data_IF_178984019339
#
_entry.id   IF_178984019339
#
_cell.length_a   1.000
_cell.length_b   1.000
_cell.length_c   1.000
_cell.angle_alpha   90.00
_cell.angle_beta   90.00
_cell.angle_gamma   90.00
#
_symmetry.space_group_name_H-M   'P 1'
#
loop_
_entity.id
_entity.type
_entity.pdbx_description
1 polymer ?
#
# COMPACT_ATOMS: atom_id res chain seq x y z
N UNK A 1 12.73 9.34 -11.11
CA UNK A 1 13.01 9.35 -9.37
C UNK A 1 13.71 8.31 -8.90
N UNK A 2 13.88 7.08 -9.26
CA UNK A 2 14.75 6.34 -9.11
C UNK A 2 16.24 6.58 -9.46
N UNK A 3 16.60 7.43 -10.72
CA UNK A 3 17.68 8.68 -10.93
C UNK A 3 18.26 9.54 -10.51
N UNK A 4 16.90 10.36 -10.12
CA UNK A 4 17.25 11.44 -8.46
C UNK A 4 18.50 10.86 -7.35
N UNK A 5 17.59 9.73 -7.02
CA UNK A 5 17.96 9.45 -5.55
C UNK A 5 19.46 8.29 -6.05
N UNK A 6 19.85 7.72 -7.25
CA UNK A 6 20.88 7.79 -7.35
C UNK A 6 22.21 8.15 -7.53
N UNK A 7 21.70 9.45 -8.60
CA UNK A 7 22.59 10.24 -9.30
C UNK A 7 23.08 11.40 -8.05
N UNK A 8 21.69 11.60 -7.50
CA UNK A 8 21.77 13.05 -6.07
C UNK A 8 21.63 12.51 -4.51
N UNK A 9 23.13 11.52 -4.10
CA UNK A 9 22.96 11.36 -2.59
C UNK A 9 22.44 12.77 -1.91
N UNK A 10 23.03 13.57 -1.89
CA UNK A 10 22.97 14.48 -1.70
C UNK A 10 21.09 15.00 -0.98
N UNK A 11 20.11 14.89 -2.25
CA UNK A 11 19.12 14.70 -1.79
C UNK A 11 18.09 13.97 -1.46
N UNK A 12 18.78 12.56 -0.73
CA UNK A 12 18.10 11.61 -0.41
C UNK A 12 17.63 11.80 1.23
N UNK A 13 16.43 11.55 1.54
CA UNK A 13 15.74 11.39 2.84
C UNK A 13 16.73 10.58 4.08
N UNK A 14 17.85 9.84 3.77
CA UNK A 14 18.87 9.14 4.40
C UNK A 14 19.84 8.80 3.75
N UNK A 15 21.14 8.86 4.27
CA UNK A 15 22.70 8.83 3.19
C UNK A 15 22.55 7.01 2.70
N UNK A 16 22.35 6.33 3.02
CA UNK A 16 22.15 4.96 2.97
C UNK A 16 21.15 4.64 2.08
N UNK A 17 21.25 3.97 0.69
CA UNK A 17 20.35 3.54 -0.21
C UNK A 17 19.77 2.02 0.58
N UNK A 18 17.93 2.11 0.13
CA UNK A 18 17.12 1.18 0.63
C UNK A 18 18.06 -0.51 0.24
N UNK A 19 18.60 -0.64 -1.01
CA UNK A 19 18.64 -1.58 -1.90
C UNK A 19 19.63 -1.12 -3.15
N UNK A 20 20.44 -1.98 -3.54
CA UNK A 20 21.75 -1.86 -4.89
C UNK A 20 20.16 -2.09 -5.85
N UNK A 21 21.10 -0.99 -7.25
CA UNK A 21 19.84 -0.90 -8.44
C UNK A 21 19.42 -1.59 -9.13
N UNK A 22 20.01 -3.14 -8.93
CA UNK A 22 19.63 -4.24 -9.69
C UNK A 22 18.64 -4.77 -8.80
N UNK A 23 18.05 -4.64 -7.77
CA UNK A 23 17.19 -4.85 -7.03
C UNK A 23 15.76 -4.14 -8.04
N UNK A 24 15.67 -2.65 -7.96
CA UNK A 24 14.80 -1.71 -8.52
C UNK A 24 14.23 -2.25 -9.65
N UNK A 25 15.77 -2.70 -10.46
CA UNK A 25 15.17 -2.99 -11.84
C UNK A 25 14.55 -4.34 -12.32
N UNK A 26 14.96 -5.14 -11.33
CA UNK A 26 14.00 -6.69 -10.95
C UNK A 26 12.54 -6.71 -10.32
N UNK A 27 12.56 -5.39 -9.55
CA UNK A 27 11.34 -5.23 -8.74
C UNK A 27 11.49 -5.69 -7.58
N UNK A 28 12.67 -6.32 -7.08
CA UNK A 28 12.55 -7.10 -6.15
C UNK A 28 13.31 -6.50 -4.28
N UNK A 29 13.05 -5.29 -4.63
CA UNK A 29 13.58 -4.02 -3.55
C UNK A 29 13.04 -4.24 -2.30
N UNK A 30 11.65 -4.89 -2.55
CA UNK A 30 11.01 -5.41 -0.59
C UNK A 30 11.73 -6.51 -0.17
N UNK A 31 12.98 -7.30 -0.59
CA UNK A 31 13.13 -8.24 -0.20
C UNK A 31 14.48 -8.05 1.11
N UNK A 32 14.64 -8.78 2.02
CA UNK A 32 15.27 -8.13 3.46
C UNK A 32 15.63 -6.36 3.68
N UNK A 33 14.08 -5.98 3.02
CA UNK A 33 14.62 -4.36 3.57
C UNK A 33 14.13 -3.95 5.13
N UNK A 34 14.80 -3.07 5.31
CA UNK A 34 14.86 -2.77 6.87
C UNK A 34 14.59 -0.85 6.94
N UNK A 35 13.94 -0.39 7.48
CA UNK A 35 13.53 0.79 7.98
C UNK A 35 14.54 1.84 8.26
N UNK A 36 14.70 2.91 8.10
CA UNK A 36 15.60 3.95 7.84
C UNK A 36 16.63 4.07 6.52
N UNK A 37 16.21 4.03 5.93
CA UNK A 37 16.90 3.64 4.58
C UNK A 37 16.30 4.51 3.47
N UNK A 38 17.13 5.18 2.33
CA UNK A 38 16.70 6.04 1.19
C UNK A 38 15.95 5.40 0.28
N UNK A 39 14.59 5.83 0.13
CA UNK A 39 13.65 5.24 -1.24
C UNK A 39 13.13 4.31 -0.69
N UNK A 40 13.20 3.57 0.72
CA UNK A 40 12.50 2.61 1.28
C UNK A 40 10.83 2.38 0.27
N UNK A 41 10.41 3.27 0.61
CA UNK A 41 9.16 3.33 0.39
C UNK A 41 8.62 2.82 -1.08
N UNK A 42 9.50 2.77 -2.17
CA UNK A 42 9.54 2.05 -3.71
C UNK A 42 9.20 0.17 -3.21
N UNK A 43 9.05 -0.25 -1.88
CA UNK A 43 8.66 -1.40 -1.45
C UNK A 43 7.53 -1.84 -1.94
N UNK A 44 6.59 -1.18 -1.86
CA UNK A 44 5.37 -1.49 -2.16
C UNK A 44 4.83 -1.72 -3.48
N UNK A 45 5.58 -0.82 -4.48
CA UNK A 45 5.46 -0.64 -6.28
C UNK A 45 6.48 -2.29 -6.64
N UNK A 46 6.91 -3.03 -5.63
CA UNK A 46 7.67 -4.36 -5.86
C UNK A 46 6.82 -5.14 -5.64
N UNK A 47 5.86 -5.35 -5.04
CA UNK A 47 5.14 -6.10 -4.62
C UNK A 47 3.79 -5.97 -5.57
N UNK A 48 3.34 -5.26 -6.30
CA UNK A 48 2.42 -4.73 -7.26
C UNK A 48 2.88 -5.23 -8.55
N UNK A 49 4.53 -4.79 -8.54
CA UNK A 49 4.90 -5.77 -10.32
C UNK A 49 5.01 -6.96 -10.10
N UNK A 50 5.46 -7.82 -8.70
CA UNK A 50 5.53 -9.24 -9.10
C UNK A 50 3.93 -9.79 -8.91
N UNK A 51 3.09 -9.00 -8.34
CA UNK A 51 1.84 -9.59 -8.76
C UNK A 51 0.79 -9.71 -9.94
N UNK A 52 1.67 -8.56 -10.34
CA UNK A 52 0.89 -8.48 -12.11
C UNK A 52 1.57 -9.06 -12.95
N UNK A 53 2.93 -9.86 -12.51
CA UNK A 53 3.57 -10.54 -13.23
C UNK A 53 3.32 -12.02 -13.26
N UNK A 54 2.85 -12.38 -11.97
CA UNK A 54 1.82 -13.58 -11.55
C UNK A 54 0.85 -13.93 -11.84
N UNK A 55 0.06 -12.79 -11.80
CA UNK A 55 -1.48 -12.37 -12.44
C UNK A 55 -1.90 -13.84 -13.68
N UNK A 56 -1.32 -13.25 -14.49
CA UNK A 56 -1.60 -13.61 -15.96
C UNK A 56 -1.60 -15.68 -15.73
N UNK A 57 -0.37 -15.63 -15.19
CA UNK A 57 -0.33 -17.18 -15.05
C UNK A 57 -1.35 -17.72 -13.66
N UNK A 58 -1.76 -17.27 -12.73
CA UNK A 58 -2.88 -17.41 -12.05
C UNK A 58 -4.22 -17.41 -13.14
N UNK A 59 -4.34 -16.97 -13.62
CA UNK A 59 -5.81 -16.85 -14.40
C UNK A 59 -5.72 -17.89 -15.29
N UNK A 60 -4.87 -18.17 -15.86
CA UNK A 60 -4.34 -19.30 -17.03
C UNK A 60 -4.59 -20.76 -16.16
N UNK A 61 -4.30 -20.77 -15.05
CA UNK A 61 -4.53 -22.31 -14.10
C UNK A 61 -6.00 -22.05 -13.75
N UNK A 62 -6.68 -20.82 -13.37
CA UNK A 62 -7.63 -20.41 -13.13
C UNK A 62 -8.93 -21.26 -14.20
N UNK A 63 -8.29 -20.73 -15.70
CA UNK A 63 -8.57 -21.23 -16.78
C UNK A 63 -8.89 -22.96 -16.81
N UNK A 64 -7.64 -23.15 -16.65
CA UNK A 64 -7.27 -24.88 -16.96
C UNK A 64 -8.07 -25.69 -16.09
N UNK A 65 -8.61 -24.68 -14.71
CA UNK A 65 -8.39 -25.78 -13.51
C UNK A 65 -9.47 -24.85 -12.42
N UNK A 66 -11.00 -24.52 -12.61
CA UNK A 66 -11.95 -24.13 -12.16
C UNK A 66 -11.94 -23.67 -10.84
N UNK A 67 -11.83 -24.98 -10.07
CA UNK A 67 -11.91 -24.95 -9.04
C UNK A 67 -10.87 -24.02 -8.16
N UNK A 68 -9.16 -23.48 -8.95
CA UNK A 68 -8.46 -23.01 -8.45
C UNK A 68 -8.63 -21.61 -8.33
N UNK A 69 -9.98 -21.10 -8.50
CA UNK A 69 -10.36 -19.96 -8.55
C UNK A 69 -11.01 -19.79 -7.14
N UNK A 70 -11.09 -20.52 -6.68
CA UNK A 70 -12.05 -20.64 -4.89
C UNK A 70 -10.31 -21.09 -3.85
N UNK A 71 -9.79 -22.33 -4.38
CA UNK A 71 -8.56 -22.58 -3.49
C UNK A 71 -7.40 -21.87 -3.56
N UNK A 72 -7.02 -21.28 -4.95
CA UNK A 72 -5.77 -20.10 -4.44
C UNK A 72 -6.19 -19.21 -3.89
N UNK A 73 -7.38 -18.11 -3.87
CA UNK A 73 -7.28 -17.11 -2.81
C UNK A 73 -7.33 -17.67 -1.36
N UNK A 74 -8.20 -18.79 -0.99
CA UNK A 74 -8.49 -19.59 0.74
C UNK A 74 -6.83 -19.80 0.63
N UNK A 75 -6.31 -19.86 0.17
CA UNK A 75 -4.63 -20.60 0.08
C UNK A 75 -3.66 -19.59 0.59
N UNK A 76 -3.99 -18.76 -0.69
CA UNK A 76 -3.35 -17.10 -0.17
C UNK A 76 -3.35 -16.61 1.08
N UNK A 77 -5.00 -16.51 1.45
CA UNK A 77 -5.18 -15.99 2.61
C UNK A 77 -5.15 -16.79 3.75
N UNK A 78 -5.63 -17.98 3.95
CA UNK A 78 -5.06 -18.96 5.01
C UNK A 78 -3.77 -19.08 5.30
N UNK A 79 -2.92 -19.52 4.31
CA UNK A 79 -1.47 -19.24 4.08
C UNK A 79 -0.60 -18.43 4.48
N UNK A 80 -1.21 -16.63 4.52
CA UNK A 80 -1.10 -15.80 4.79
C UNK A 80 -0.75 -15.74 6.43
N UNK A 81 -1.95 -16.05 6.90
CA UNK A 81 -2.32 -15.95 8.53
C UNK A 81 -1.24 -16.80 9.40
N UNK A 82 -1.51 -18.00 8.64
CA UNK A 82 -0.22 -19.04 9.61
C UNK A 82 1.19 -18.64 9.25
N UNK A 83 1.76 -18.03 8.16
CA UNK A 83 2.65 -17.58 7.45
C UNK A 83 3.05 -16.19 8.82
N UNK A 84 2.22 -15.46 8.86
CA UNK A 84 2.51 -14.52 9.46
C UNK A 84 2.73 -15.35 10.92
N UNK A 85 1.71 -15.33 11.36
CA UNK A 85 1.94 -16.16 12.94
C UNK A 85 2.80 -16.72 13.35
N UNK A 86 3.83 -17.92 12.31
CA UNK A 86 4.89 -18.68 12.36
C UNK A 86 5.94 -17.42 12.32
N UNK A 87 5.88 -16.61 11.89
CA UNK A 87 6.97 -15.86 11.48
C UNK A 87 7.04 -15.13 12.37
N UNK A 88 6.06 -14.30 13.15
CA UNK A 88 5.48 -13.46 14.55
C UNK A 88 6.55 -14.73 16.00
N UNK A 89 6.05 -15.48 15.60
CA UNK A 89 6.70 -16.53 16.85
C UNK A 89 7.84 -17.26 16.93
N UNK A 90 8.43 -16.94 15.71
CA UNK A 90 10.09 -17.34 15.81
C UNK A 90 10.86 -15.96 15.93
N UNK A 91 10.31 -15.31 15.92
CA UNK A 91 11.04 -13.83 16.17
C UNK A 91 10.16 -12.96 17.52
N UNK A 92 10.77 -13.48 18.63
CA UNK A 92 10.25 -12.91 19.91
C UNK A 92 11.00 -11.64 19.96
N UNK A 93 10.49 -10.57 20.23
CA UNK A 93 11.52 -9.15 20.90
C UNK A 93 11.48 -9.03 22.46
N UNK A 94 12.63 -8.47 23.27
CA UNK A 94 12.66 -7.91 24.37
C UNK A 94 11.80 -7.67 25.18
N UNK A 95 10.28 -7.12 24.95
CA UNK A 95 9.26 -6.88 25.11
C UNK A 95 7.55 -8.13 25.83
N UNK A 96 8.65 -9.17 24.93
CA UNK A 96 7.01 -10.27 24.98
C UNK A 96 6.50 -9.80 23.69
N UNK A 97 6.62 -9.50 22.86
CA UNK A 97 6.10 -9.00 21.69
C UNK A 97 6.93 -9.63 20.37
N UNK A 98 7.27 -8.98 19.25
CA UNK A 98 7.39 -9.57 18.27
C UNK A 98 8.86 -8.72 17.90
N UNK A 99 10.23 -8.65 17.25
CA UNK A 99 11.08 -7.39 17.33
C UNK A 99 10.82 -7.01 16.09
N UNK A 100 10.69 -5.54 16.50
CA UNK A 100 10.54 -4.73 15.30
C UNK A 100 11.32 -4.65 14.31
N UNK A 101 12.38 -4.99 14.17
CA UNK A 101 13.24 -5.13 12.86
C UNK A 101 13.08 -6.65 12.02
N UNK A 102 12.28 -8.01 12.82
CA UNK A 102 12.30 -9.10 12.81
C UNK A 102 10.67 -8.86 11.84
N UNK A 103 9.77 -7.95 12.00
CA UNK A 103 8.90 -7.40 11.89
C UNK A 103 8.78 -6.96 10.53
N UNK A 104 9.61 -5.88 10.37
CA UNK A 104 10.25 -5.01 9.17
C UNK A 104 10.33 -5.97 7.94
N UNK A 105 11.39 -6.78 8.18
CA UNK A 105 11.95 -7.90 7.25
C UNK A 105 11.29 -8.90 6.80
N UNK A 106 11.05 -9.59 7.81
CA UNK A 106 9.92 -10.29 7.42
C UNK A 106 8.41 -10.94 7.42
N UNK A 107 7.57 -9.73 7.91
CA UNK A 107 6.31 -9.54 8.05
C UNK A 107 5.63 -8.12 7.08
N UNK A 108 6.48 -6.95 6.91
CA UNK A 108 5.58 -5.98 6.94
C UNK A 108 6.09 -5.88 5.57
N UNK A 109 7.58 -5.97 4.85
CA UNK A 109 8.20 -5.75 3.35
C UNK A 109 8.16 -6.82 2.33
N UNK A 110 7.84 -8.16 2.91
CA UNK A 110 7.39 -9.42 1.78
C UNK A 110 6.39 -9.66 1.47
N UNK A 111 6.32 -9.96 -0.25
CA UNK A 111 5.29 -9.90 -0.90
C UNK A 111 4.55 -11.09 -0.24
N UNK A 112 5.04 -12.58 0.00
CA UNK A 112 4.30 -13.45 0.74
C UNK A 112 3.27 -13.33 1.39
N UNK A 113 3.59 -12.50 2.64
CA UNK A 113 2.80 -11.96 4.06
C UNK A 113 2.22 -10.89 3.73
N UNK A 114 1.71 -10.21 2.38
CA UNK A 114 1.11 -9.24 1.78
C UNK A 114 -0.09 -9.00 1.28
N UNK A 115 0.09 -10.45 0.47
CA UNK A 115 -0.86 -10.66 -0.58
C UNK A 115 -2.52 -10.29 -0.48
N UNK A 116 -2.56 -10.40 0.93
CA UNK A 116 -4.01 -10.20 1.50
C UNK A 116 -4.96 -9.06 0.86
N UNK A 117 -4.40 -8.22 0.49
CA UNK A 117 -5.51 -6.99 0.07
C UNK A 117 -5.67 -6.86 -1.64
N UNK A 118 -4.56 -7.82 -2.47
CA UNK A 118 -4.61 -8.07 -3.62
C UNK A 118 -5.26 -9.15 -3.87
N UNK A 119 -5.71 -10.14 -2.99
CA UNK A 119 -6.41 -11.15 -3.06
C UNK A 119 -8.03 -10.58 -3.21
N UNK A 120 -8.22 -9.78 -2.22
CA UNK A 120 -9.71 -9.21 -2.11
C UNK A 120 -10.42 -8.25 -3.13
N UNK A 121 -9.33 -7.71 -4.00
CA UNK A 121 -9.61 -6.43 -5.30
C UNK A 121 -9.56 -8.08 -6.03
N UNK A 122 -8.92 -9.09 -6.22
CA UNK A 122 -8.95 -9.62 -7.25
C UNK A 122 -10.47 -10.56 -7.30
N UNK A 123 -10.50 -11.63 -5.89
CA UNK A 123 -11.97 -11.92 -5.46
C UNK A 123 -13.01 -10.81 -6.06
N UNK A 124 -13.24 -9.81 -5.22
CA UNK A 124 -14.07 -8.64 -5.88
C UNK A 124 -14.30 -8.45 -7.28
N UNK A 125 -13.54 -8.34 -7.89
CA UNK A 125 -13.74 -7.64 -9.42
C UNK A 125 -13.97 -9.56 -9.95
N UNK A 126 -13.35 -10.72 -9.39
CA UNK A 126 -14.42 -11.96 -9.93
C UNK A 126 -15.52 -12.06 -9.83
N UNK A 127 -16.14 -11.37 -8.58
CA UNK A 127 -17.61 -11.48 -8.16
C UNK A 127 -18.16 -10.50 -8.88
N UNK A 128 -17.69 -9.39 -9.35
CA UNK A 128 -18.70 -8.73 -9.91
C UNK A 128 -18.56 -8.98 -11.46
N UNK A 129 -17.68 -9.77 -11.88
CA UNK A 129 -18.03 -9.80 -13.62
C UNK A 129 -18.40 -11.11 -14.20
N UNK A 130 -18.19 -12.57 -12.92
CA UNK A 130 -18.72 -13.76 -13.16
C UNK A 130 -20.04 -13.82 -12.22
N UNK A 131 -20.13 -13.32 -11.44
CA UNK A 131 -21.18 -13.70 -10.27
C UNK A 131 -22.21 -12.47 -10.40
N UNK A 132 -22.82 -11.62 -11.00
CA UNK A 132 -23.81 -10.33 -11.06
C UNK A 132 -24.81 -10.77 -9.78
N UNK A 133 -25.38 -11.73 -9.65
CA UNK A 133 -26.42 -11.88 -8.73
C UNK A 133 -25.48 -11.90 -7.09
N UNK A 134 -24.51 -12.41 -6.75
CA UNK A 134 -23.52 -11.93 -5.88
C UNK A 134 -23.44 -10.44 -5.58
N UNK A 135 -22.64 -9.63 -6.40
CA UNK A 135 -22.78 -9.05 -7.27
C UNK A 135 -23.85 -7.59 -6.49
N UNK A 136 -24.55 -8.17 -6.82
CA UNK A 136 -26.33 -7.30 -6.27
C UNK A 136 -26.30 -7.19 -5.37
N UNK A 137 -26.74 -8.84 -4.34
CA UNK A 137 -26.74 -8.57 -3.15
C UNK A 137 -25.38 -7.97 -2.28
N UNK A 138 -24.23 -8.07 -2.78
CA UNK A 138 -23.05 -7.34 -1.88
C UNK A 138 -23.69 -6.15 -2.03
N UNK A 139 -24.02 -4.53 -3.04
CA UNK A 139 -24.26 -3.43 -3.22
C UNK A 139 -25.78 -2.92 -2.80
N UNK A 140 -27.15 -4.16 -2.48
CA UNK A 140 -27.89 -3.91 -1.56
C UNK A 140 -27.39 -3.90 -0.51
N UNK A 141 -26.47 -4.54 0.68
CA UNK A 141 -26.05 -4.77 1.83
C UNK A 141 -25.08 -3.52 1.96
N UNK A 142 -24.11 -2.70 0.58
CA UNK A 142 -23.67 -1.14 0.63
C UNK A 142 -23.62 -0.68 1.85
N UNK A 143 -24.82 -0.32 2.29
CA UNK A 143 -25.34 0.77 3.55
C UNK A 143 -25.37 -0.42 5.09
N UNK A 144 -25.40 -1.05 4.83
CA UNK A 144 -24.12 -1.85 6.50
C UNK A 144 -23.34 -2.56 6.46
N UNK A 145 -22.57 -2.32 5.15
CA UNK A 145 -21.37 -2.97 4.87
C UNK A 145 -20.18 -1.49 5.56
N UNK A 146 -20.42 -0.42 5.55
CA UNK A 146 -19.43 1.40 5.68
C UNK A 146 -19.44 1.13 6.87
N UNK A 147 -19.94 0.83 8.02
CA UNK A 147 -19.72 0.72 8.94
C UNK A 147 -18.72 -0.52 9.80
N UNK A 148 -19.02 -1.71 9.75
CA UNK A 148 -18.17 -2.53 9.85
C UNK A 148 -16.58 -2.56 9.12
N UNK A 149 -16.81 -1.92 7.83
CA UNK A 149 -15.35 -1.95 7.06
C UNK A 149 -14.87 -1.13 7.63
N UNK A 150 -15.30 0.36 8.08
CA UNK A 150 -14.74 1.72 8.91
C UNK A 150 -14.05 1.06 10.15
N UNK A 151 -14.97 0.12 11.22
CA UNK A 151 -14.49 -0.15 12.17
C UNK A 151 -13.04 -1.51 12.08
N UNK A 152 -13.23 -2.46 11.14
CA UNK A 152 -12.30 -3.08 10.62
C UNK A 152 -10.93 -1.89 10.36
N UNK A 153 -11.02 -0.97 9.83
CA UNK A 153 -10.01 -0.71 9.34
C UNK A 153 -9.08 0.37 10.64
N UNK A 154 -10.22 0.49 11.34
CA UNK A 154 -9.82 1.63 12.65
C UNK A 154 -9.12 0.40 13.47
N UNK A 155 -10.09 -0.56 14.25
CA UNK A 155 -9.56 -1.91 14.61
C UNK A 155 -8.20 -2.48 14.76
N UNK A 156 -8.19 -2.04 12.82
CA UNK A 156 -6.72 -2.59 12.61
C UNK A 156 -5.43 -1.74 12.75
N UNK A 157 -5.82 -0.60 12.44
CA UNK A 157 -4.43 0.62 12.81
C UNK A 157 -4.42 0.54 14.27
N UNK A 158 -5.26 0.53 15.08
CA UNK A 158 -5.01 0.54 16.25
C UNK A 158 -4.60 -0.83 17.00
N UNK A 159 -4.79 -2.52 16.43
CA UNK A 159 -3.59 -3.06 16.84
C UNK A 159 -1.82 -2.48 16.29
N UNK A 160 -2.08 -1.85 15.36
CA UNK A 160 -0.66 -1.74 14.71
C UNK A 160 0.19 -0.15 15.35
N UNK A 161 -0.78 0.57 16.06
CA UNK A 161 -0.16 1.71 16.88
C UNK A 161 1.02 1.28 18.54
N UNK A 162 0.46 0.20 18.65
CA UNK A 162 0.91 0.01 19.98
C UNK A 162 2.19 -1.38 20.02
N UNK A 163 2.46 -1.83 20.35
CA UNK A 163 3.83 -2.93 20.65
C UNK A 163 2.83 -4.22 19.77
N UNK A 164 3.94 -4.22 18.87
CA UNK A 164 4.26 -5.53 18.03
C UNK A 164 3.83 -7.03 18.59
N UNK A 165 2.51 -7.11 19.00
CA UNK A 165 1.73 -8.60 19.07
C UNK A 165 1.93 -9.59 18.10
N UNK A 166 1.96 -11.32 18.41
CA UNK A 166 1.76 -11.93 17.55
C UNK A 166 0.25 -11.64 16.85
N UNK A 167 -1.04 -11.47 17.60
CA UNK A 167 -1.89 -10.92 17.15
C UNK A 167 -2.28 -10.15 15.83
N UNK A 168 -1.37 -8.87 16.15
CA UNK A 168 -1.27 -7.58 15.30
C UNK A 168 -0.85 -7.63 14.19
N UNK A 169 0.15 -8.99 14.06
CA UNK A 169 0.83 -9.21 12.75
C UNK A 169 0.07 -10.15 11.84
N UNK A 170 -0.66 -10.75 13.00
CA UNK A 170 -1.67 -12.27 11.84
C UNK A 170 -2.94 -11.31 11.39
N UNK A 171 -3.22 -10.59 12.55
CA UNK A 171 -4.75 -10.02 12.34
C UNK A 171 -4.65 -8.37 11.30
N UNK A 172 -3.77 -7.30 11.78
CA UNK A 172 -3.97 -6.04 11.03
C UNK A 172 -3.97 -6.27 9.59
N UNK A 173 -3.40 -6.83 8.88
CA UNK A 173 -3.11 -6.70 7.41
C UNK A 173 -4.87 -6.95 6.81
N UNK A 174 -4.86 -8.27 7.02
CA UNK A 174 -6.07 -8.85 6.71
C UNK A 174 -7.78 -8.02 6.72
N UNK A 175 -7.60 -7.48 8.34
CA UNK A 175 -8.89 -6.11 8.73
C UNK A 175 -9.06 -4.96 8.08
N UNK A 176 -7.14 -4.70 7.69
CA UNK A 176 -7.79 -3.32 6.81
C UNK A 176 -7.95 -3.82 5.77
N UNK A 177 -7.25 -4.56 4.94
CA UNK A 177 -7.83 -4.97 3.64
C UNK A 177 -9.49 -5.38 3.55
N UNK A 178 -9.84 -6.08 4.20
CA UNK A 178 -11.32 -6.35 4.46
C UNK A 178 -12.04 -5.00 4.70
N UNK A 179 -11.54 -4.48 5.15
CA UNK A 179 -12.44 -2.97 5.47
C UNK A 179 -12.17 -2.18 4.14
N UNK A 180 -11.03 -1.96 3.38
CA UNK A 180 -11.10 -1.11 2.42
C UNK A 180 -11.90 -1.95 1.10
N UNK A 181 -11.54 -3.40 1.09
CA UNK A 181 -12.82 -3.75 -0.25
C UNK A 181 -14.18 -3.66 0.36
N UNK A 182 -14.42 -3.27 1.42
CA UNK A 182 -15.95 -3.55 1.89
C UNK A 182 -16.29 -1.34 1.85
N UNK A 183 -15.40 -0.89 1.91
CA UNK A 183 -15.74 0.56 1.02
C UNK A 183 -15.55 0.97 0.28
N UNK A 184 -14.96 -0.03 -0.80
CA UNK A 184 -14.45 -0.06 -2.19
C UNK A 184 -16.33 -0.27 -2.85
N UNK A 185 -17.18 -1.29 -2.71
CA UNK A 185 -18.20 -1.53 -2.65
C UNK A 185 -19.37 -0.49 -2.33
N UNK A 186 -19.15 -0.12 -1.23
CA UNK A 186 -19.61 1.00 -0.42
C UNK A 186 -19.37 2.44 -1.62
N UNK A 187 -18.10 2.37 -2.15
CA UNK A 187 -17.86 3.27 -3.17
C UNK A 187 -18.65 3.71 -4.36
N UNK A 188 -18.96 2.49 -4.69
CA UNK A 188 -19.60 1.93 -6.14
C UNK A 188 -20.89 1.77 -6.00
N UNK A 189 -21.04 1.64 -4.70
CA UNK A 189 -22.64 1.45 -4.98
C UNK A 189 -23.70 3.00 -4.85
N UNK A 190 -24.61 2.81 -5.70
CA UNK A 190 -25.68 3.50 -6.21
C UNK A 190 -26.24 4.14 -5.05
N UNK A 191 -26.59 3.49 -4.00
CA UNK A 191 -27.44 3.05 -3.04
C UNK A 191 -26.34 4.28 -1.94
N UNK A 192 -25.13 4.24 -1.80
CA UNK A 192 -24.54 5.69 -1.41
C UNK A 192 -24.36 7.11 -1.93
N UNK A 193 -24.62 8.04 -0.72
CA UNK A 193 -24.16 9.28 -1.43
C UNK A 193 -22.58 9.18 -1.95
N UNK A 194 -21.40 8.43 -1.89
CA UNK A 194 -20.22 8.50 -1.83
C UNK A 194 -20.15 8.33 -3.62
N UNK A 195 -21.49 7.94 -4.50
CA UNK A 195 -21.61 7.62 -5.75
C UNK A 195 -22.15 8.90 -6.49
N UNK A 196 -22.85 9.65 -5.60
CA UNK A 196 -23.87 10.82 -6.30
C UNK A 196 -23.10 12.18 -6.43
N UNK A 197 -21.76 12.33 -5.55
CA UNK A 197 -21.14 12.90 -6.13
C UNK A 197 -19.90 13.62 -6.37
N UNK A 198 -19.66 13.68 -8.13
CA UNK A 198 -18.42 14.19 -8.76
C UNK A 198 -17.88 14.99 -7.59
N UNK A 199 -16.41 14.53 -6.86
CA UNK A 199 -15.75 15.68 -6.54
C UNK A 199 -15.01 16.08 -7.49
N UNK A 200 -14.73 17.45 -7.87
CA UNK A 200 -14.58 18.53 -9.70
C UNK A 200 -12.70 18.48 -8.76
N UNK A 201 -12.01 17.74 -9.92
CA UNK A 201 -10.34 17.23 -9.45
C UNK A 201 -9.84 16.35 -9.03
N UNK A 202 -10.90 15.53 -8.58
CA UNK A 202 -10.86 14.46 -7.68
C UNK A 202 -9.92 13.12 -9.18
N UNK A 203 -9.84 13.33 -10.21
CA UNK A 203 -9.76 12.26 -10.92
C UNK A 203 -7.94 13.00 -11.20
N UNK A 204 -7.80 14.43 -11.49
CA UNK A 204 -6.53 14.96 -11.50
C UNK A 204 -5.75 14.52 -10.32
N UNK A 205 -6.02 14.47 -8.98
CA UNK A 205 -5.36 14.30 -7.56
C UNK A 205 -5.04 12.53 -7.85
N UNK A 206 -6.00 11.62 -8.40
CA UNK A 206 -5.85 10.27 -9.06
C UNK A 206 -4.26 9.97 -10.03
N UNK A 207 -4.42 11.25 -11.15
CA UNK A 207 -3.81 11.17 -11.98
C UNK A 207 -2.60 10.99 -11.62
N UNK A 208 -2.04 12.08 -10.49
CA UNK A 208 -1.35 12.08 -10.01
C UNK A 208 -0.71 11.77 -8.63
N UNK A 209 -1.43 10.90 -8.21
CA UNK A 209 -0.92 10.08 -7.08
C UNK A 209 0.06 9.03 -6.75
N UNK A 210 0.39 8.51 -8.12
CA UNK A 210 1.44 7.91 -8.05
C UNK A 210 2.79 8.58 -8.10
N UNK A 211 2.56 9.93 -9.00
CA UNK A 211 3.72 10.75 -8.96
C UNK A 211 4.50 10.99 -7.59
N UNK A 212 2.89 11.83 -6.63
CA UNK A 212 3.17 11.84 -5.74
C UNK A 212 3.81 11.07 -4.35
N UNK A 213 3.19 9.76 -4.59
CA UNK A 213 3.58 8.43 -3.94
C UNK A 213 5.25 8.25 -4.05
N UNK A 214 5.86 8.66 -5.38
CA UNK A 214 6.73 8.65 -5.53
C UNK A 214 8.03 9.47 -4.97
N UNK A 215 7.48 10.90 -4.65
CA UNK A 215 8.37 11.90 -4.18
C UNK A 215 8.28 12.52 -2.93
N UNK A 216 7.22 11.93 -2.35
CA UNK A 216 6.61 12.37 -0.79
C UNK A 216 7.99 12.41 0.14
N UNK A 217 8.74 11.46 0.59
CA UNK A 217 9.70 11.52 1.32
C UNK A 217 10.91 12.22 1.04
N UNK A 218 11.25 12.80 -0.02
CA UNK A 218 12.34 13.60 -0.40
C UNK A 218 11.91 14.66 -0.24
N UNK A 219 10.19 15.20 -0.67
CA UNK A 219 9.97 16.12 -0.88
C UNK A 219 9.42 16.85 1.40
N UNK A 220 9.37 15.83 1.56
CA UNK A 220 8.96 16.06 3.16
C UNK A 220 10.57 16.39 3.90
N UNK A 221 11.58 15.60 3.43
CA UNK A 221 12.91 15.56 3.71
C UNK A 221 13.83 17.10 3.60
N UNK A 222 13.09 17.46 2.27
CA UNK A 222 14.05 18.80 2.06
C UNK A 222 13.12 19.92 2.41
N UNK A 223 11.57 19.88 2.71
CA UNK A 223 10.73 20.76 3.54
C UNK A 223 11.24 20.81 5.01
N UNK A 224 11.53 19.78 5.60
CA UNK A 224 11.88 19.67 6.93
C UNK A 224 13.29 20.28 7.39
N UNK A 225 14.04 20.08 6.34
CA UNK A 225 15.28 20.67 6.32
C UNK A 225 15.58 22.32 6.23
N UNK A 226 14.21 22.60 5.05
CA UNK A 226 14.10 24.08 4.93
C UNK A 226 14.03 24.73 5.92
N UNK A 227 12.87 24.17 6.70
CA UNK A 227 12.22 24.85 7.98
C UNK A 227 13.15 25.13 9.35
N UNK A 228 13.53 23.60 9.55
CA UNK A 228 14.92 23.55 10.45
C UNK A 228 15.93 24.65 10.34
N UNK A 229 16.15 25.53 9.04
CA UNK A 229 16.99 25.87 8.49
C UNK A 229 16.68 27.60 9.04
N UNK A 230 15.29 27.91 8.98
CA UNK A 230 14.62 29.02 8.75
C UNK A 230 14.14 29.12 10.26
N UNK A 231 14.30 28.42 11.55
CA UNK A 231 13.45 28.14 12.72
C UNK A 231 12.09 28.27 12.56
N UNK A 232 11.68 27.60 11.52
CA UNK A 232 9.95 27.15 11.16
C UNK A 232 9.66 26.04 12.07
N UNK A 233 8.69 26.22 13.25
CA UNK A 233 8.39 25.11 13.89
C UNK A 233 7.50 23.92 13.01
N UNK A 234 7.95 22.90 13.22
CA UNK A 234 7.60 21.65 12.16
C UNK A 234 5.76 21.60 12.16
N UNK A 235 5.27 21.34 13.56
CA UNK A 235 4.07 21.48 14.00
C UNK A 235 2.83 22.56 13.73
N UNK A 236 3.87 23.89 13.17
CA UNK A 236 2.98 25.20 12.75
C UNK A 236 2.07 24.74 11.33
N UNK A 237 1.24 25.67 11.18
CA UNK A 237 0.19 25.41 10.29
C UNK A 237 1.10 25.98 8.92
N UNK A 238 2.40 26.90 8.94
CA UNK A 238 2.99 27.50 7.50
C UNK A 238 3.84 25.82 6.88
N UNK A 239 4.34 25.01 8.29
CA UNK A 239 5.06 24.06 8.04
C UNK A 239 4.26 23.15 7.08
N UNK A 240 2.99 22.54 7.61
CA UNK A 240 2.03 21.67 7.11
C UNK A 240 1.60 21.99 6.05
N UNK A 241 1.51 23.42 5.58
CA UNK A 241 0.70 23.68 4.34
C UNK A 241 2.44 23.91 3.15
N UNK A 242 3.14 23.91 3.57
CA UNK A 242 4.66 24.49 2.72
C UNK A 242 4.65 22.69 2.09
N UNK A 243 4.82 21.75 3.27
CA UNK A 243 5.09 20.39 3.00
C UNK A 243 4.18 19.81 2.17
N UNK A 244 2.76 20.29 2.29
CA UNK A 244 1.66 19.52 1.71
C UNK A 244 1.83 19.72 0.27
N UNK A 245 1.55 21.40 -0.11
CA UNK A 245 1.80 21.94 -1.69
C UNK A 245 2.95 21.80 -2.25
N UNK A 246 4.15 21.43 -1.41
CA UNK A 246 5.39 21.00 -2.76
C UNK A 246 5.09 19.45 -2.40
N UNK A 247 4.44 18.89 -1.95
CA UNK A 247 4.29 17.06 -2.36
C UNK A 247 3.45 17.45 -3.44
N UNK A 248 2.61 17.93 -3.62
CA UNK A 248 1.24 18.22 -5.21
C UNK A 248 2.27 18.69 -6.01
N UNK A 249 2.93 20.01 -5.37
CA UNK A 249 3.99 20.70 -6.80
C UNK A 249 4.76 19.78 -7.76
N UNK A 250 5.85 18.54 -6.61
CA UNK A 250 6.60 17.88 -7.08
C UNK A 250 6.23 16.66 -7.58
N UNK A 251 4.91 16.17 -7.39
CA UNK A 251 4.43 14.94 -8.06
C UNK A 251 3.62 15.75 -9.13
N UNK A 252 3.29 17.16 -9.53
CA UNK A 252 2.69 17.55 -10.75
C UNK A 252 3.95 17.55 -11.73
N UNK A 253 5.26 18.01 -11.43
CA UNK A 253 6.57 18.52 -12.25
C UNK A 253 6.67 17.08 -12.68
N UNK A 254 7.12 15.66 -11.81
CA UNK A 254 6.95 14.57 -12.37
C UNK A 254 6.27 14.42 -12.89
N UNK A 255 4.96 14.14 -13.13
CA UNK A 255 3.72 13.71 -13.93
C UNK A 255 4.01 14.22 -15.21
N UNK A 256 4.07 15.81 -15.24
CA UNK A 256 4.04 16.46 -16.55
C UNK A 256 4.99 16.05 -17.14
N UNK A 257 6.47 15.94 -16.59
CA UNK A 257 7.74 15.56 -17.49
C UNK A 257 7.62 13.88 -17.96
N UNK A 258 6.80 13.25 -17.47
CA UNK A 258 6.86 12.15 -18.06
C UNK A 258 5.77 11.80 -19.11
N UNK A 259 4.73 12.94 -19.19
CA UNK A 259 3.88 12.68 -19.91
C UNK A 259 3.99 13.53 -21.16
N UNK A 260 5.27 14.39 -20.61
CA UNK A 260 5.81 14.95 -21.97
C UNK A 260 6.78 14.44 -22.93
N UNK A 261 7.43 13.34 -22.29
CA UNK A 261 8.35 12.69 -22.17
C UNK A 261 7.53 11.38 -23.24
N UNK A 262 6.08 11.01 -22.93
CA UNK A 262 5.42 9.94 -23.78
C UNK A 262 4.60 10.41 -25.04
N UNK A 263 4.86 11.97 -25.55
CA UNK A 263 4.12 12.35 -26.31
C UNK A 263 5.64 12.68 -27.87
N UNK A 264 6.84 12.35 -27.22
CA UNK A 264 7.65 13.07 -27.98
C UNK A 264 8.46 11.28 -28.94
#
# INVERSE_FOLDING_TARGET
>A
MLAVYFLLPSWREYPDMAQPLWKFLFSVQNIALHGGMAFSHAWSLAIEDQFYLALPLILILIICWPRAGIIIPCMIFIGGLILRAVLAWQNPGDGGGVSFRAFQAWIYYPTWTRLDPLVFGVVLAAIEKFRPSWWQRLMNRALWLWLPGLAAIVYGLYMGEGDLTVAACVWQFPLIAFGMAALLVCAVSPRLFFRRIEIPGAAFFASIAYSVYLSHKLVIHAATQFCSNHNIALTSVPALLLVEVSIYAMGLILFLSIAIISRL
#
